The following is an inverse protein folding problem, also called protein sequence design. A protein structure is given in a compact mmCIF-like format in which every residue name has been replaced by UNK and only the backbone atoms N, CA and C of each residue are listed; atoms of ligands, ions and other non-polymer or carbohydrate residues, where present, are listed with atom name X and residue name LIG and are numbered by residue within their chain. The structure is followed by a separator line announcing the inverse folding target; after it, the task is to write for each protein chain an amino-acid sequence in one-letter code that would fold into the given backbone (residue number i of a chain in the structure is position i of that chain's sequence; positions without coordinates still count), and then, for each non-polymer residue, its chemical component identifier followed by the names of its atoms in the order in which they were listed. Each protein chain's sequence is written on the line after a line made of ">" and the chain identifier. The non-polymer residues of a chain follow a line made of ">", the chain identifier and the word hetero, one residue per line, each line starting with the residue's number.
data_IF_956132370161
#
_entry.id   IF_956132370161
#
_cell.length_a   1.000
_cell.length_b   1.000
_cell.length_c   1.000
_cell.angle_alpha   90.00
_cell.angle_beta   90.00
_cell.angle_gamma   90.00
#
_symmetry.space_group_name_H-M   'P 1'
#
loop_
_entity.id
_entity.type
_entity.pdbx_description
1 polymer ?
#
# COMPACT_ATOMS: atom_id res chain seq x y z
N UNK A 1 -5.84 21.69 -13.11
CA UNK A 1 -4.47 21.86 -12.60
C UNK A 1 -3.86 22.93 -12.07
N UNK A 2 -3.28 23.47 -10.94
CA UNK A 2 -2.59 24.66 -11.05
C UNK A 2 -0.96 24.24 -10.89
N UNK A 3 0.16 25.27 -11.39
CA UNK A 3 1.68 25.21 -11.62
C UNK A 3 1.68 24.38 -10.66
N UNK A 4 1.64 24.79 -9.61
CA UNK A 4 2.29 24.10 -8.52
C UNK A 4 2.05 22.33 -8.31
N UNK A 5 0.93 21.40 -8.76
CA UNK A 5 0.66 20.60 -8.80
C UNK A 5 1.49 19.84 -9.95
N UNK A 6 2.02 20.71 -11.32
CA UNK A 6 3.11 20.19 -12.35
C UNK A 6 4.19 20.04 -11.37
N UNK A 7 4.48 21.52 -10.96
CA UNK A 7 5.95 21.77 -10.57
C UNK A 7 6.24 20.67 -9.48
N UNK A 8 5.38 19.83 -8.25
CA UNK A 8 5.57 18.95 -7.75
C UNK A 8 5.28 17.54 -7.98
N UNK A 9 4.44 17.62 -9.32
CA UNK A 9 4.88 16.00 -9.91
C UNK A 9 6.10 15.71 -10.39
N UNK A 10 6.63 16.79 -11.46
CA UNK A 10 8.17 17.04 -12.00
C UNK A 10 8.64 16.31 -10.97
N UNK A 11 8.63 17.06 -9.71
CA UNK A 11 9.85 16.81 -8.71
C UNK A 11 9.81 15.87 -8.08
N UNK A 12 8.60 14.98 -8.03
CA UNK A 12 8.61 13.72 -7.25
C UNK A 12 9.02 12.85 -8.49
N UNK A 13 8.59 12.72 -9.91
CA UNK A 13 9.40 12.22 -10.74
C UNK A 13 10.65 11.82 -10.79
N UNK A 14 11.24 13.58 -10.43
CA UNK A 14 12.89 13.39 -10.25
C UNK A 14 13.10 12.50 -8.86
N UNK A 15 12.67 12.28 -8.06
CA UNK A 15 13.27 11.90 -6.80
C UNK A 15 12.93 10.40 -7.09
N UNK A 16 12.02 10.13 -7.88
CA UNK A 16 11.76 8.56 -7.89
C UNK A 16 11.14 8.19 -9.36
N UNK A 17 12.93 7.89 -9.90
CA UNK A 17 13.12 7.59 -11.35
C UNK A 17 12.97 6.72 -12.20
N UNK A 18 12.04 5.98 -11.20
CA UNK A 18 11.11 4.68 -11.50
C UNK A 18 9.72 4.48 -12.03
N UNK A 19 9.37 5.97 -11.41
CA UNK A 19 7.73 6.29 -11.95
C UNK A 19 7.51 6.85 -12.84
N UNK A 20 6.67 6.84 -13.34
CA UNK A 20 6.47 7.59 -15.06
C UNK A 20 5.03 9.05 -14.40
N UNK A 21 4.52 8.60 -13.53
CA UNK A 21 3.07 8.90 -13.28
C UNK A 21 2.72 9.76 -11.68
N UNK A 22 2.68 10.63 -11.64
CA UNK A 22 2.03 11.36 -10.29
C UNK A 22 0.43 11.36 -10.26
N UNK A 23 0.02 10.88 -9.38
CA UNK A 23 -1.91 11.23 -9.08
C UNK A 23 -2.14 11.92 -7.74
N UNK A 24 -2.52 13.18 -7.56
CA UNK A 24 -3.10 13.73 -6.70
C UNK A 24 -4.31 12.83 -6.22
N UNK A 25 -4.26 13.26 -4.42
CA UNK A 25 -5.72 13.02 -4.11
C UNK A 25 -5.68 14.06 -2.76
N UNK A 26 -6.77 14.62 -2.48
CA UNK A 26 -7.16 14.71 -1.14
C UNK A 26 -6.91 14.62 0.35
N UNK A 27 -6.80 13.07 0.52
CA UNK A 27 -6.59 12.50 1.48
C UNK A 27 -5.92 11.25 1.11
N UNK A 28 -5.26 10.48 2.03
CA UNK A 28 -4.46 9.17 1.92
C UNK A 28 -5.64 8.28 1.79
N UNK A 29 -6.58 7.97 2.41
CA UNK A 29 -7.69 6.96 1.86
C UNK A 29 -7.92 7.19 0.31
N UNK A 30 -8.12 8.20 -0.45
CA UNK A 30 -8.84 8.62 -1.22
C UNK A 30 -7.80 8.32 -2.16
N UNK A 31 -5.68 8.24 -2.00
CA UNK A 31 -4.91 8.16 -2.48
C UNK A 31 -4.84 6.46 -2.61
N UNK A 32 -5.06 5.78 -1.19
CA UNK A 32 -5.11 4.08 -1.37
C UNK A 32 -6.11 3.51 -2.33
N UNK A 33 -7.60 4.42 -2.37
CA UNK A 33 -8.91 3.41 -3.35
C UNK A 33 -8.17 3.82 -4.56
N UNK A 34 -7.49 5.19 -5.19
CA UNK A 34 -7.05 5.45 -6.30
C UNK A 34 -6.30 4.26 -6.68
N UNK A 35 -5.04 3.73 -6.46
CA UNK A 35 -4.07 3.18 -6.42
C UNK A 35 -4.82 2.00 -6.11
N UNK A 36 -5.36 1.31 -5.29
CA UNK A 36 -5.79 -0.12 -5.73
C UNK A 36 -6.79 -0.13 -6.97
N UNK A 37 -7.23 0.86 -7.17
CA UNK A 37 -8.20 0.15 -8.44
C UNK A 37 -7.39 0.35 -9.66
N UNK A 38 -6.39 1.24 -10.05
CA UNK A 38 -5.36 1.29 -11.31
C UNK A 38 -4.81 0.10 -11.13
N UNK A 39 -4.17 -0.77 -10.02
CA UNK A 39 -3.32 -1.70 -9.87
C UNK A 39 -4.52 -2.64 -10.05
N UNK A 40 -5.66 -3.15 -9.56
CA UNK A 40 -6.59 -4.25 -9.74
C UNK A 40 -6.74 -3.83 -11.83
N UNK A 41 -6.95 -2.99 -12.27
CA UNK A 41 -6.73 -2.81 -13.48
C UNK A 41 -6.00 -3.17 -14.68
N UNK A 42 -4.76 -2.59 -13.81
CA UNK A 42 -3.30 -3.20 -14.64
C UNK A 42 -2.78 -4.78 -14.39
N UNK A 43 -3.23 -5.36 -13.01
CA UNK A 43 -3.14 -7.04 -12.77
C UNK A 43 -3.85 -7.67 -13.43
N UNK A 44 -5.34 -7.29 -13.67
CA UNK A 44 -6.83 -8.01 -14.24
C UNK A 44 -6.82 -9.06 -12.88
N UNK A 45 -6.47 -8.77 -12.04
CA UNK A 45 -6.97 -9.27 -10.87
C UNK A 45 -7.53 -8.02 -9.66
N UNK A 46 -8.58 -9.34 -8.91
CA UNK A 46 -9.40 -8.17 -7.43
C UNK A 46 -8.91 -8.36 -6.25
N UNK A 47 -8.04 -9.72 -6.02
CA UNK A 47 -7.40 -9.81 -4.73
C UNK A 47 -6.21 -8.67 -4.49
N UNK A 48 -6.46 -8.17 -3.41
CA UNK A 48 -4.99 -7.60 -2.28
C UNK A 48 -4.82 -8.44 -0.98
N UNK A 49 -3.57 -8.47 -0.88
CA UNK A 49 -2.82 -8.89 0.19
C UNK A 49 -2.32 -7.66 1.01
N UNK A 50 -2.80 -7.19 1.97
CA UNK A 50 -2.59 -5.98 2.92
C UNK A 50 -2.10 -6.08 4.14
N UNK A 51 -0.81 -5.38 4.64
CA UNK A 51 -0.23 -5.14 6.06
C UNK A 51 0.04 -3.90 6.19
N UNK A 52 -1.05 -3.39 7.15
CA UNK A 52 -0.57 -2.24 7.86
C UNK A 52 -1.95 -1.41 7.65
N UNK A 53 -2.66 -0.22 8.10
CA UNK A 53 -3.28 0.59 7.93
C UNK A 53 -3.56 1.66 6.72
N UNK A 54 -4.61 1.78 6.03
CA UNK A 54 -4.29 2.13 4.35
C UNK A 54 -6.00 3.21 4.56
N UNK A 55 -6.42 3.24 5.41
CA UNK A 55 -7.62 4.42 5.64
C UNK A 55 -8.74 3.40 5.73
N UNK A 56 -9.93 4.15 5.70
CA UNK A 56 -11.12 3.47 6.04
C UNK A 56 -12.14 3.50 5.10
N UNK A 57 -11.66 3.11 4.02
CA UNK A 57 -13.06 2.92 2.28
C UNK A 57 -13.21 1.16 2.27
N UNK A 58 -13.75 1.50 2.26
CA UNK A 58 -14.59 0.14 1.36
C UNK A 58 -13.14 -1.16 1.30
N UNK A 59 -13.14 -0.92 0.13
CA UNK A 59 -11.94 -1.87 -0.23
C UNK A 59 -11.14 -2.50 1.04
N UNK A 60 -10.60 -1.38 2.00
CA UNK A 60 -9.68 -1.76 3.45
C UNK A 60 -10.62 -2.43 3.83
N UNK A 61 -11.85 -1.69 4.39
CA UNK A 61 -13.04 -2.43 5.24
C UNK A 61 -13.16 -3.92 5.17
N UNK A 62 -13.28 -4.31 4.09
CA UNK A 62 -13.79 -5.70 3.21
C UNK A 62 -12.82 -6.41 3.97
N UNK A 63 -11.81 -6.73 4.71
CA UNK A 63 -11.05 -7.25 5.46
C UNK A 63 -11.76 -8.15 6.18
N UNK A 64 -12.56 -7.23 6.96
CA UNK A 64 -13.04 -7.38 8.00
C UNK A 64 -14.83 -8.32 8.18
N UNK A 65 -15.01 -8.26 6.62
CA UNK A 65 -16.57 -8.79 6.58
C UNK A 65 -16.40 -10.18 7.09
N UNK A 66 -15.51 -11.07 6.95
CA UNK A 66 -15.12 -12.79 7.38
C UNK A 66 -15.19 -12.94 8.39
N UNK A 67 -14.44 -11.97 8.92
CA UNK A 67 -13.77 -11.88 10.91
C UNK A 67 -13.78 -10.34 11.23
N UNK A 68 -13.99 -10.01 12.25
CA UNK A 68 -14.08 -8.46 12.23
C UNK A 68 -13.05 -8.07 13.16
N UNK A 69 -12.24 -9.16 13.23
CA UNK A 69 -11.02 -8.61 13.96
C UNK A 69 -9.54 -9.07 13.00
N UNK A 70 -10.08 -8.75 11.71
CA UNK A 70 -8.36 -9.28 10.43
C UNK A 70 -7.73 -8.32 10.62
N UNK A 71 -8.36 -6.64 11.37
CA UNK A 71 -6.93 -5.91 10.84
C UNK A 71 -6.96 -5.11 12.23
N UNK A 72 -7.16 -5.82 13.34
CA UNK A 72 -7.11 -5.72 14.54
C UNK A 72 -5.15 -5.70 15.17
N UNK A 73 -4.83 -6.39 14.18
CA UNK A 73 -2.87 -6.52 14.27
C UNK A 73 -2.35 -5.18 13.22
N UNK A 74 -3.38 -4.42 12.38
CA UNK A 74 -2.49 -3.30 12.01
C UNK A 74 -2.85 -2.18 12.01
N UNK A 75 -3.46 -1.87 13.17
CA UNK A 75 -2.74 -0.52 14.25
C UNK A 75 -4.77 0.26 14.61
N UNK A 76 -5.37 -0.07 13.95
CA UNK A 76 -6.67 0.30 14.77
C UNK A 76 -7.55 -0.61 15.43
N UNK A 77 -8.04 -1.25 16.29
CA UNK A 77 -8.75 -2.39 16.44
C UNK A 77 -10.15 -1.74 16.54
N UNK A 78 -11.19 -2.35 16.06
CA UNK A 78 -12.86 -2.34 16.24
C UNK A 78 -13.27 -1.44 15.21
N UNK A 79 -12.46 -1.66 13.84
CA UNK A 79 -12.41 -0.73 12.60
C UNK A 79 -13.85 -2.29 12.02
N UNK A 80 -15.35 -1.40 12.12
CA UNK A 80 -16.29 -2.15 12.11
C UNK A 80 -16.96 -2.00 10.26
N UNK A 81 -17.00 -3.27 9.80
CA UNK A 81 -17.18 -2.95 8.61
C UNK A 81 -18.66 -2.89 7.50
N UNK A 82 -19.50 -2.20 9.15
CA UNK A 82 -20.70 -1.86 8.75
C UNK A 82 -20.84 -0.85 7.57
N UNK A 83 -21.90 -1.53 6.54
CA UNK A 83 -21.82 -0.58 5.42
C UNK A 83 -21.03 -0.91 4.59
N UNK A 84 -20.05 -1.95 4.53
CA UNK A 84 -19.44 -1.94 3.31
C UNK A 84 -20.11 -3.01 2.40
N UNK A 85 -20.59 -3.40 1.22
CA UNK A 85 -21.10 -4.18 0.29
C UNK A 85 -20.56 -5.80 0.52
N UNK A 86 -20.96 -6.66 1.17
CA UNK A 86 -20.76 -8.02 1.59
C UNK A 86 -20.06 -8.71 0.23
N UNK A 87 -20.36 -8.42 -0.58
CA UNK A 87 -19.75 -8.46 -2.17
C UNK A 87 -18.52 -8.62 -2.01
N UNK A 88 -17.95 -7.46 -1.45
CA UNK A 88 -16.52 -7.40 -1.37
C UNK A 88 -15.29 -8.49 -0.29
N UNK A 89 -16.50 -9.18 0.52
CA UNK A 89 -15.50 -10.43 1.41
C UNK A 89 -15.15 -10.89 0.79
N UNK A 90 -13.82 -11.17 1.07
CA UNK A 90 -12.20 -12.04 0.26
C UNK A 90 -11.47 -11.50 -0.59
N UNK A 91 -11.99 -10.43 -0.78
CA UNK A 91 -10.99 -9.12 -1.84
C UNK A 91 -9.76 -8.53 -1.29
N UNK A 92 -10.24 -8.80 -0.25
CA UNK A 92 -8.51 -8.07 0.47
C UNK A 92 -8.56 -9.18 2.03
N UNK A 93 -7.19 -9.32 1.71
CA UNK A 93 -6.59 -10.45 3.14
C UNK A 93 -5.22 -10.02 3.50
N UNK A 94 -5.94 -9.78 5.07
CA UNK A 94 -4.24 -9.39 5.98
C UNK A 94 -2.97 -10.42 5.80
N UNK A 95 -2.04 -9.94 5.87
CA UNK A 95 -0.74 -10.41 6.28
C UNK A 95 0.41 -10.06 7.51
N UNK A 96 0.63 -10.66 8.17
CA UNK A 96 1.38 -10.13 9.19
C UNK A 96 3.19 -9.52 9.06
N UNK A 97 2.93 -8.69 9.58
CA UNK A 97 4.77 -7.45 9.10
C UNK A 97 5.80 -8.62 9.77
N UNK A 98 6.78 -8.70 8.72
CA UNK A 98 7.61 -9.46 8.75
C UNK A 98 7.77 -11.10 8.74
N UNK A 99 6.60 -11.13 8.66
CA UNK A 99 5.76 -12.95 8.10
C UNK A 99 6.00 -13.25 6.38
N UNK A 100 7.58 -13.69 6.11
CA UNK A 100 7.38 -13.73 4.44
C UNK A 100 6.64 -15.05 4.08
N UNK A 101 6.85 -15.87 4.83
CA UNK A 101 6.05 -17.34 4.67
C UNK A 101 4.61 -17.62 4.80
N UNK A 102 4.09 -16.55 5.78
CA UNK A 102 2.45 -16.39 5.27
C UNK A 102 2.13 -15.65 4.75
N UNK A 103 3.10 -14.47 3.99
CA UNK A 103 2.37 -13.96 2.61
C UNK A 103 2.70 -14.96 1.32
N UNK A 104 3.90 -15.69 1.86
CA UNK A 104 4.11 -16.70 0.04
C UNK A 104 2.94 -17.72 0.04
N UNK A 105 2.54 -18.03 1.40
CA UNK A 105 1.27 -19.14 1.40
C UNK A 105 0.15 -18.13 0.82
N UNK A 106 0.20 -17.40 1.30
CA UNK A 106 -1.62 -16.39 1.00
C UNK A 106 -1.37 -16.44 -0.63
N UNK A 107 -0.25 -15.82 -1.33
CA UNK A 107 0.24 -15.69 -2.80
C UNK A 107 -0.19 -17.08 -3.23
N UNK A 108 0.17 -18.08 -3.06
CA UNK A 108 -0.27 -19.62 -3.40
C UNK A 108 -1.19 -19.99 -3.06
N UNK A 109 -1.98 -19.86 -2.20
CA UNK A 109 -3.94 -20.19 -2.49
C UNK A 109 -4.36 -19.51 -3.01
N UNK A 110 -4.31 -18.01 -3.35
CA UNK A 110 -4.88 -17.04 -3.41
C UNK A 110 -4.89 -16.10 -4.53
N UNK A 111 -5.69 -15.56 -5.62
CA UNK A 111 -5.11 -15.35 -6.82
C UNK A 111 -5.01 -13.82 -6.68
N UNK A 112 -3.50 -13.74 -5.92
CA UNK A 112 -2.88 -12.44 -5.42
C UNK A 112 -2.79 -11.61 -6.93
N UNK A 113 -3.16 -10.38 -6.91
CA UNK A 113 -2.84 -9.17 -7.67
C UNK A 113 -2.04 -8.19 -7.58
N UNK A 114 -1.96 -7.83 -5.96
CA UNK A 114 -1.56 -6.72 -5.20
C UNK A 114 -1.04 -6.84 -3.65
N UNK A 115 -0.20 -6.52 -3.88
CA UNK A 115 0.77 -6.81 -2.40
C UNK A 115 0.91 -5.16 -1.88
N UNK A 116 0.14 -4.85 -0.67
CA UNK A 116 -0.13 -3.30 -0.31
C UNK A 116 0.48 -3.52 0.98
N UNK A 117 1.81 -2.81 1.41
CA UNK A 117 1.84 -2.79 2.45
C UNK A 117 2.72 -1.19 2.80
N UNK A 118 2.84 -1.13 4.10
CA UNK A 118 3.63 0.05 4.62
C UNK A 118 5.08 -0.57 4.71
N UNK A 119 6.33 0.58 4.71
CA UNK A 119 7.84 -0.25 4.61
C UNK A 119 8.01 -0.25 5.74
N UNK A 120 7.48 0.84 6.78
CA UNK A 120 7.81 0.37 8.10
C UNK A 120 7.25 1.33 8.60
N UNK A 121 6.75 0.90 10.20
CA UNK A 121 5.72 1.44 11.20
C UNK A 121 6.34 1.82 12.61
N UNK A 122 5.87 0.38 13.30
CA UNK A 122 6.36 0.28 14.62
C UNK A 122 7.50 -0.51 15.03
N UNK A 123 8.14 -1.29 13.66
CA UNK A 123 9.26 -2.07 14.10
C UNK A 123 9.82 -1.93 12.16
N UNK A 124 11.16 -1.97 12.63
CA UNK A 124 11.33 -2.17 11.64
C UNK A 124 11.76 -3.45 10.39
N UNK A 125 11.77 -3.07 9.30
CA UNK A 125 11.51 -4.71 8.13
C UNK A 125 13.22 -5.63 8.64
N UNK A 126 12.93 -7.25 8.89
CA UNK A 126 13.94 -8.01 8.91
C UNK A 126 15.03 -8.08 7.49
N UNK A 127 15.96 -8.28 7.92
CA UNK A 127 16.94 -8.06 6.48
C UNK A 127 16.37 -8.54 5.58
N UNK A 128 16.08 -8.67 4.20
CA UNK A 128 16.04 -9.49 3.29
C UNK A 128 14.70 -9.62 3.09
N UNK A 129 13.56 -9.02 4.11
CA UNK A 129 11.83 -8.88 3.99
C UNK A 129 11.28 -8.29 2.95
N UNK A 130 11.62 -6.99 2.81
CA UNK A 130 11.03 -5.90 1.09
C UNK A 130 11.57 -7.00 0.31
N UNK A 131 13.10 -6.88 0.04
CA UNK A 131 13.79 -7.85 -0.94
C UNK A 131 12.90 -9.01 -1.70
N UNK A 132 12.65 -9.91 -0.54
CA UNK A 132 11.89 -10.92 -0.88
C UNK A 132 10.44 -10.45 -0.91
N UNK A 133 9.74 -9.59 -0.83
CA UNK A 133 8.27 -9.36 -1.16
C UNK A 133 8.49 -8.84 -2.37
N UNK A 134 9.34 -7.92 -2.92
CA UNK A 134 9.60 -7.50 -4.08
C UNK A 134 9.75 -8.45 -5.24
N UNK A 135 10.37 -9.53 -4.98
CA UNK A 135 10.89 -11.02 -5.79
C UNK A 135 9.69 -11.95 -5.70
N UNK A 136 8.73 -12.24 -5.03
CA UNK A 136 7.49 -12.59 -4.88
C UNK A 136 6.83 -11.89 -6.36
N UNK A 137 6.82 -10.85 -5.35
CA UNK A 137 6.06 -9.68 -6.87
C UNK A 137 6.22 -9.88 -7.85
N UNK A 138 7.56 -9.69 -8.61
CA UNK A 138 8.17 -10.03 -9.56
C UNK A 138 7.30 -11.24 -10.51
N UNK A 139 7.92 -12.14 -9.89
CA UNK A 139 7.87 -14.04 -10.14
C UNK A 139 6.31 -14.17 -9.91
N UNK A 140 5.20 -13.35 -9.69
CA UNK A 140 3.92 -13.87 -10.03
C UNK A 140 3.22 -12.57 -10.62
N UNK A 141 3.47 -11.88 -11.09
CA UNK A 141 2.79 -10.40 -11.87
C UNK A 141 1.97 -9.68 -11.20
N UNK A 142 2.31 -9.65 -9.06
CA UNK A 142 1.57 -9.14 -8.49
C UNK A 142 2.45 -7.12 -8.74
N UNK A 143 1.24 -6.69 -8.71
CA UNK A 143 1.93 -5.24 -8.26
C UNK A 143 2.11 -4.92 -6.92
N UNK A 144 3.16 -4.49 -6.45
CA UNK A 144 3.80 -4.35 -5.41
C UNK A 144 2.91 -2.46 -5.02
N UNK A 145 2.59 -2.10 -3.91
CA UNK A 145 2.52 -0.91 -3.18
C UNK A 145 3.20 -0.17 -2.05
N UNK A 146 3.76 0.41 -2.28
CA UNK A 146 4.43 0.79 -0.92
C UNK A 146 3.33 1.79 -0.25
N UNK A 147 3.00 2.33 0.65
CA UNK A 147 2.30 3.13 1.52
C UNK A 147 3.13 3.72 3.09
N UNK A 148 3.38 4.66 2.22
CA UNK A 148 4.89 5.98 2.34
C UNK A 148 3.99 7.41 3.05
N UNK A 149 2.40 7.02 3.45
CA UNK A 149 1.97 8.19 3.80
C UNK A 149 2.51 8.75 5.11
N UNK A 150 2.93 7.94 6.10
CA UNK A 150 2.97 8.30 7.18
C UNK A 150 5.05 8.30 7.33
N UNK A 151 5.97 7.21 6.39
CA UNK A 151 7.07 7.10 6.65
C UNK A 151 8.00 8.24 5.73
N UNK A 152 7.25 8.64 4.50
CA UNK A 152 7.85 9.35 3.48
C UNK A 152 8.30 10.71 4.22
N UNK A 153 9.40 11.09 3.62
CA UNK A 153 9.77 12.17 3.72
C UNK A 153 10.62 12.53 5.21
N UNK A 154 10.18 11.66 5.90
CA UNK A 154 10.88 11.68 7.61
C UNK A 154 12.58 11.25 8.14
N UNK A 155 12.66 9.85 7.52
CA UNK A 155 13.90 9.17 7.75
C UNK A 155 14.96 9.63 6.68
N UNK A 156 13.81 9.50 5.45
CA UNK A 156 14.97 9.39 4.21
C UNK A 156 14.20 10.23 3.26
N UNK A 157 14.81 11.65 2.44
CA UNK A 157 14.07 12.17 1.44
C UNK A 157 14.02 11.27 0.13
N UNK A 158 12.31 11.53 -0.03
CA UNK A 158 11.90 10.98 -1.06
C UNK A 158 11.00 9.44 -0.73
N UNK A 159 11.29 9.13 0.70
CA UNK A 159 10.74 7.57 1.02
C UNK A 159 11.43 6.79 1.62
N UNK A 160 11.41 6.29 2.56
CA UNK A 160 11.55 5.30 3.43
C UNK A 160 12.46 4.05 2.53
N UNK A 161 11.41 3.70 1.66
CA UNK A 161 11.63 2.26 0.24
C UNK A 161 13.21 2.37 0.19
N UNK A 162 13.25 3.94 -0.03
CA UNK A 162 15.15 3.85 -0.45
C UNK A 162 16.33 3.91 0.41
N UNK A 163 15.80 4.19 1.93
CA UNK A 163 16.56 3.23 2.55
C UNK A 163 17.36 1.90 2.46
N UNK A 164 16.21 1.17 1.69
CA UNK A 164 16.19 -0.14 1.99
C UNK A 164 16.78 -0.76 0.25
N UNK A 165 16.50 0.18 -0.68
CA UNK A 165 16.79 -0.15 -1.69
C UNK A 165 15.90 -0.84 -2.14
N UNK A 166 14.82 -1.12 -2.41
CA UNK A 166 13.72 -1.85 -2.96
C UNK A 166 12.42 -1.01 -3.30
N UNK A 167 12.58 -0.82 -4.77
CA UNK A 167 11.08 0.10 -5.65
C UNK A 167 9.99 -0.75 -5.52
N UNK A 168 9.08 -0.16 -5.33
CA UNK A 168 7.25 -0.53 -5.74
C UNK A 168 7.21 -0.37 -6.89
N UNK A 169 5.99 -0.89 -7.70
CA UNK A 169 4.99 -0.36 -8.67
C UNK A 169 4.41 1.15 -8.34
N UNK A 170 3.90 1.03 -7.47
CA UNK A 170 3.35 1.84 -6.77
C UNK A 170 3.48 2.88 -5.05
N UNK A 171 3.31 3.97 -5.18
CA UNK A 171 3.96 4.75 -3.82
C UNK A 171 3.25 5.20 -3.49
N UNK A 172 2.37 5.40 -2.36
CA UNK A 172 1.16 6.93 -1.23
C UNK A 172 2.38 7.78 -0.64
N UNK A 173 2.24 8.89 -0.96
CA UNK A 173 2.83 9.89 -0.12
C UNK A 173 1.97 10.37 0.74
N UNK A 174 2.05 11.57 1.51
CA UNK A 174 1.03 11.88 2.16
C UNK A 174 1.71 12.81 3.41
N UNK A 175 1.00 13.47 4.32
CA UNK A 175 1.38 14.34 5.90
C UNK A 175 2.46 14.96 5.62
N UNK A 176 3.75 14.31 5.70
CA UNK A 176 4.95 15.35 5.77
C UNK A 176 5.10 15.57 4.20
N UNK A 177 4.75 14.95 3.07
CA UNK A 177 4.92 15.81 1.79
C UNK A 177 4.12 17.13 1.93
N UNK A 178 2.75 17.13 2.31
CA UNK A 178 2.22 18.76 2.10
C UNK A 178 2.33 19.56 3.20
N UNK A 179 3.29 18.89 4.38
CA UNK A 179 3.89 19.71 5.16
C UNK A 179 2.82 20.90 6.03
N UNK A 180 1.41 19.95 6.24
CA UNK A 180 0.22 20.67 7.06
C UNK A 180 -0.50 21.15 5.70
N UNK A 181 -0.77 21.45 5.03
CA UNK A 181 -1.32 21.63 3.53
C UNK A 181 -2.35 20.63 3.06
N UNK A 182 -3.15 20.75 2.63
CA UNK A 182 -4.22 19.89 1.97
C UNK A 182 -3.79 19.29 0.32
#
# INVERSE_FOLDING_TARGET
>A
NCPEEVYLAEKLIELHPWADMVRFARSGGEANAIAIRIARAASGKEKVAICGYHGWHDWYLSANLGDESHLDGHLLPGLEPKGVPKELQGTTLPFVYNDFEGLETLVRKHDIGIIKMEVSRSVDPKKGFLESVRQLATDHNIILIFDECTSGFRETFGGLHKKYGVEPDMMILGKTLGNGYA
#
